data_IF_489824091629
#
_entry.id   IF_489824091629
#
_cell.length_a   1.000
_cell.length_b   1.000
_cell.length_c   1.000
_cell.angle_alpha   90.00
_cell.angle_beta   90.00
_cell.angle_gamma   90.00
#
_symmetry.space_group_name_H-M   'P 1'
#
loop_
_entity.id
_entity.type
_entity.pdbx_description
1 polymer ?
#
# COMPACT_ATOMS: atom_id res chain seq x y z
N UNK A 1 18.56 -5.83 -25.63
CA UNK A 1 17.96 -5.94 -24.74
C UNK A 1 16.96 -7.23 -25.27
N UNK A 2 16.88 -8.13 -24.64
CA UNK A 2 15.51 -8.86 -24.77
C UNK A 2 14.15 -9.02 -24.00
N UNK A 3 13.22 -8.60 -24.54
CA UNK A 3 11.90 -8.44 -24.51
C UNK A 3 11.05 -9.62 -23.85
N UNK A 4 10.37 -9.53 -22.83
CA UNK A 4 9.40 -11.01 -22.32
C UNK A 4 8.71 -11.94 -23.22
N UNK A 5 8.34 -12.65 -23.79
CA UNK A 5 7.66 -13.44 -24.53
C UNK A 5 6.31 -13.81 -24.10
N UNK A 6 6.06 -13.36 -22.77
CA UNK A 6 4.85 -13.87 -22.68
C UNK A 6 4.53 -12.46 -20.92
N UNK A 7 2.94 -11.92 -21.16
CA UNK A 7 2.83 -10.78 -20.15
C UNK A 7 2.80 -10.16 -20.84
N UNK A 8 2.59 -8.46 -20.44
CA UNK A 8 2.46 -7.07 -20.55
C UNK A 8 3.96 -6.28 -20.12
N UNK A 9 3.75 -5.30 -20.73
CA UNK A 9 5.18 -4.91 -19.98
C UNK A 9 4.88 -3.89 -18.60
N UNK A 10 3.45 -4.27 -17.90
CA UNK A 10 3.40 -3.61 -16.97
C UNK A 10 3.80 -4.80 -16.08
N UNK A 11 4.02 -6.15 -16.19
CA UNK A 11 4.06 -7.02 -15.64
C UNK A 11 5.86 -7.61 -15.17
N UNK A 12 6.47 -6.44 -15.69
CA UNK A 12 8.02 -6.38 -15.81
C UNK A 12 8.60 -4.54 -15.61
N UNK A 13 9.74 -5.30 -14.14
CA UNK A 13 10.49 -4.05 -14.50
C UNK A 13 11.80 -4.10 -14.96
N UNK A 14 12.52 -3.19 -15.48
CA UNK A 14 14.12 -3.34 -15.69
C UNK A 14 14.91 -2.92 -14.75
N UNK A 15 15.69 -4.01 -14.20
CA UNK A 15 16.56 -4.07 -13.36
C UNK A 15 17.91 -3.56 -14.10
N UNK A 16 17.98 -2.37 -13.40
CA UNK A 16 19.00 -1.29 -14.36
C UNK A 16 20.47 -1.94 -13.92
N UNK A 17 21.00 -2.90 -12.77
CA UNK A 17 22.35 -3.73 -12.85
C UNK A 17 22.20 -4.83 -13.97
N UNK A 18 21.51 -5.90 -14.13
CA UNK A 18 21.25 -6.58 -15.12
C UNK A 18 20.98 -6.44 -16.30
N UNK A 19 20.43 -5.20 -16.36
CA UNK A 19 20.02 -4.68 -17.76
C UNK A 19 19.00 -5.98 -18.67
N UNK A 20 18.16 -6.29 -17.77
CA UNK A 20 17.05 -6.87 -17.86
C UNK A 20 15.86 -6.98 -17.72
N UNK A 21 14.53 -7.70 -17.97
CA UNK A 21 13.52 -7.46 -17.13
C UNK A 21 13.20 -8.18 -16.28
N UNK A 22 12.70 -8.03 -15.14
CA UNK A 22 12.35 -8.76 -14.13
C UNK A 22 10.74 -9.24 -13.69
N UNK A 23 10.06 -9.49 -13.47
CA UNK A 23 8.54 -9.71 -13.16
C UNK A 23 8.83 -9.18 -11.53
N UNK A 24 7.60 -7.92 -11.98
CA UNK A 24 7.38 -6.91 -11.00
C UNK A 24 7.08 -7.53 -9.59
N UNK A 25 6.06 -8.94 -9.51
CA UNK A 25 5.75 -9.33 -8.08
C UNK A 25 6.95 -9.74 -7.66
N UNK A 26 8.26 -10.27 -8.30
CA UNK A 26 9.33 -10.63 -6.78
C UNK A 26 9.94 -9.40 -6.40
N UNK A 27 9.63 -8.07 -6.66
CA UNK A 27 9.79 -6.92 -5.97
C UNK A 27 8.89 -6.48 -5.09
N UNK A 28 7.45 -6.95 -5.34
CA UNK A 28 6.18 -6.42 -4.11
C UNK A 28 6.19 -7.47 -3.11
N UNK A 29 6.80 -7.10 -1.82
CA UNK A 29 6.59 -7.94 -0.81
C UNK A 29 5.04 -8.41 -0.98
N UNK A 30 5.23 -10.01 -0.75
CA UNK A 30 3.84 -10.25 -0.30
C UNK A 30 2.86 -9.86 0.46
N UNK A 31 2.25 -9.09 0.11
CA UNK A 31 0.94 -8.67 0.85
C UNK A 31 -0.23 -9.34 1.45
N UNK A 32 -0.35 -9.88 2.21
CA UNK A 32 -1.88 -11.06 2.80
C UNK A 32 -2.76 -9.56 2.59
N UNK A 33 -2.98 -9.00 2.06
CA UNK A 33 -4.13 -7.96 1.74
C UNK A 33 -5.39 -8.69 1.52
N UNK A 34 -6.15 -9.61 2.50
CA UNK A 34 -7.30 -10.19 2.32
C UNK A 34 -8.39 -9.29 1.67
N UNK A 35 -8.51 -10.02 0.56
CA UNK A 35 -9.77 -9.43 -0.11
C UNK A 35 -11.32 -8.81 0.15
N UNK A 36 -11.07 -9.74 1.58
CA UNK A 36 -12.80 -9.75 1.92
C UNK A 36 -12.36 -9.03 3.71
N UNK A 37 -11.40 -8.26 4.22
CA UNK A 37 -11.00 -7.39 5.40
C UNK A 37 -11.91 -5.80 4.51
N UNK A 38 -12.08 -5.28 5.47
CA UNK A 38 -12.45 -3.80 5.48
C UNK A 38 -11.34 -2.82 4.71
N UNK A 39 -11.50 -1.88 3.81
CA UNK A 39 -10.16 -1.16 3.67
C UNK A 39 -9.99 -0.28 4.47
N UNK A 40 -10.41 0.17 5.92
CA UNK A 40 -10.07 0.97 6.24
C UNK A 40 -9.20 0.13 7.69
N UNK A 41 -9.37 -1.47 7.76
CA UNK A 41 -7.89 -1.97 7.98
C UNK A 41 -6.60 -2.28 7.70
N UNK A 42 -6.55 -2.25 6.34
CA UNK A 42 -5.72 -2.65 5.51
C UNK A 42 -5.01 -1.36 5.11
N UNK A 43 -5.52 0.42 5.51
CA UNK A 43 -5.40 1.80 5.19
C UNK A 43 -4.41 1.97 6.99
N UNK A 44 -4.79 1.00 8.00
CA UNK A 44 -4.41 1.36 9.08
C UNK A 44 -3.45 0.06 9.35
N UNK A 45 -2.97 -0.61 8.89
CA UNK A 45 -1.68 -1.36 8.92
C UNK A 45 -0.61 -0.45 8.09
N UNK A 46 -1.32 0.03 6.54
CA UNK A 46 -0.73 1.07 6.06
C UNK A 46 0.01 1.85 6.52
N UNK A 47 -0.49 2.60 7.23
CA UNK A 47 -0.03 4.17 7.91
C UNK A 47 0.87 3.78 9.01
N UNK A 48 0.84 2.96 9.75
CA UNK A 48 1.68 2.13 10.87
C UNK A 48 2.93 1.70 10.04
N UNK A 49 2.55 1.15 9.07
CA UNK A 49 4.02 0.57 7.93
C UNK A 49 4.90 1.11 7.42
N UNK A 50 4.08 2.80 6.75
CA UNK A 50 4.78 3.85 6.49
C UNK A 50 5.04 4.58 7.31
N UNK A 51 4.55 5.17 7.95
CA UNK A 51 4.78 6.36 8.69
C UNK A 51 5.89 5.62 10.07
N UNK A 52 5.84 4.50 10.85
CA UNK A 52 6.36 4.10 11.80
C UNK A 52 7.36 2.91 11.57
N UNK A 53 7.48 2.15 10.16
CA UNK A 53 8.87 1.68 9.47
C UNK A 53 9.42 2.18 8.23
N UNK A 54 9.12 3.31 8.27
CA UNK A 54 9.68 4.36 7.09
C UNK A 54 9.62 3.20 5.37
N UNK A 55 8.74 2.68 5.56
CA UNK A 55 8.58 1.82 4.21
C UNK A 55 7.78 2.49 3.15
N UNK A 56 8.40 2.61 2.14
CA UNK A 56 7.34 3.30 1.01
C UNK A 56 6.87 2.01 0.20
N UNK A 57 5.61 2.82 0.54
CA UNK A 57 4.31 2.08 -0.39
C UNK A 57 3.74 2.15 -1.26
N UNK A 58 3.01 1.30 -1.93
CA UNK A 58 2.28 2.03 -3.20
C UNK A 58 0.81 1.46 -3.25
N UNK A 59 -0.60 1.72 -3.16
CA UNK A 59 -1.18 0.83 -3.37
C UNK A 59 -1.90 0.69 -4.89
N UNK A 60 -2.49 -0.35 -5.22
CA UNK A 60 -2.93 -1.49 -6.38
C UNK A 60 -4.24 -1.38 -6.29
N UNK A 61 -5.18 -1.33 -7.13
CA UNK A 61 -6.73 -1.58 -7.25
C UNK A 61 -7.16 -1.88 -8.45
N UNK A 62 -7.60 -2.60 -8.24
CA UNK A 62 -8.65 -3.07 -9.51
C UNK A 62 -10.01 -3.01 -9.28
N UNK A 63 -11.00 -2.50 -10.35
CA UNK A 63 -12.22 -2.20 -10.53
C UNK A 63 -13.34 -2.70 -9.65
N UNK A 64 -12.78 -4.45 -9.49
CA UNK A 64 -13.60 -5.58 -8.48
C UNK A 64 -12.87 -5.37 -7.13
N UNK A 65 -11.74 -4.58 -6.71
CA UNK A 65 -11.51 -4.33 -5.31
C UNK A 65 -12.49 -2.75 -4.78
N UNK A 66 -13.18 -2.15 -5.31
CA UNK A 66 -13.68 -0.87 -5.04
C UNK A 66 -15.49 -1.20 -5.39
N UNK A 67 -16.08 -2.02 -4.18
CA UNK A 67 -17.19 -2.78 -3.89
C UNK A 67 -17.81 -1.33 -3.94
N UNK A 68 -17.84 -0.11 -3.25
CA UNK A 68 -18.76 0.90 -2.95
C UNK A 68 -18.44 2.02 -3.04
N UNK A 69 -19.33 3.57 -2.75
CA UNK A 69 -18.81 4.48 -2.61
C UNK A 69 -18.45 5.00 -1.53
N UNK A 70 -18.50 3.96 -0.16
CA UNK A 70 -17.45 4.24 1.12
C UNK A 70 -15.72 3.96 0.96
N UNK A 71 -15.63 3.24 0.37
CA UNK A 71 -14.33 3.03 -0.39
C UNK A 71 -13.86 4.17 -0.71
N UNK A 72 -14.47 4.63 -1.70
CA UNK A 72 -14.19 5.84 -2.53
C UNK A 72 -14.05 7.95 -2.10
N UNK A 73 -14.54 7.27 -0.70
CA UNK A 73 -14.59 8.38 0.52
C UNK A 73 -13.44 8.05 1.24
N UNK A 74 -12.91 7.32 1.38
CA UNK A 74 -11.68 7.00 1.98
C UNK A 74 -10.17 7.35 1.83
N UNK A 75 -10.43 6.91 0.22
CA UNK A 75 -9.16 7.51 -1.06
C UNK A 75 -9.21 8.66 -1.07
N UNK A 76 -10.31 9.50 -1.19
CA UNK A 76 -10.25 10.77 -1.66
C UNK A 76 -10.07 11.42 -0.37
N UNK A 77 -9.96 10.81 1.26
CA UNK A 77 -9.84 11.78 2.60
C UNK A 77 -8.67 11.35 2.28
N UNK A 78 -7.82 9.78 1.76
CA UNK A 78 -6.18 9.94 2.71
C UNK A 78 -5.37 10.90 1.18
N UNK A 79 -6.06 11.06 0.07
CA UNK A 79 -5.28 11.54 -1.04
C UNK A 79 -5.59 13.42 -0.93
N UNK A 80 -6.79 14.09 -0.31
CA UNK A 80 -6.96 15.45 -0.26
C UNK A 80 -6.24 15.97 0.93
N UNK A 81 -6.39 14.96 2.21
CA UNK A 81 -5.58 15.52 3.46
C UNK A 81 -4.35 14.79 3.80
N UNK A 82 -4.00 13.07 3.60
CA UNK A 82 -3.49 12.37 4.26
C UNK A 82 -3.80 11.72 5.66
N UNK A 83 -5.03 11.68 5.45
CA UNK A 83 -6.18 11.91 7.25
C UNK A 83 -7.26 11.03 6.85
N UNK A 84 -7.44 10.26 7.35
CA UNK A 84 -8.84 9.22 7.07
C UNK A 84 -9.35 9.46 8.49
N UNK A 85 -10.70 10.12 8.89
CA UNK A 85 -11.66 10.34 10.24
C UNK A 85 -11.86 8.56 10.75
N UNK A 86 -11.87 8.98 12.30
CA UNK A 86 -12.00 7.50 12.81
C UNK A 86 -11.05 6.25 12.01
N UNK A 87 -9.91 6.17 11.29
CA UNK A 87 -9.35 5.40 11.01
C UNK A 87 -8.68 4.14 12.06
N UNK A 88 -8.44 4.80 13.68
CA UNK A 88 -7.61 4.68 14.62
C UNK A 88 -8.61 5.39 15.69
N UNK A 89 -8.59 4.49 16.60
CA UNK A 89 -9.17 4.84 18.24
C UNK A 89 -8.10 5.75 18.83
N UNK A 90 -8.34 6.41 19.88
CA UNK A 90 -7.68 6.87 20.78
C UNK A 90 -6.52 6.56 21.37
N UNK A 91 -6.77 4.86 21.79
CA UNK A 91 -6.33 4.15 22.00
C UNK A 91 -5.31 3.42 21.13
N UNK A 92 -5.21 3.31 20.13
CA UNK A 92 -4.36 3.07 19.03
C UNK A 92 -3.51 4.12 18.79
N UNK A 93 -4.07 5.41 18.35
CA UNK A 93 -3.27 6.61 18.11
C UNK A 93 -1.81 7.30 18.97
N UNK A 94 -2.67 7.02 20.63
CA UNK A 94 -1.60 7.26 21.63
C UNK A 94 -0.31 6.38 21.40
N UNK A 95 -0.99 4.46 21.04
CA UNK A 95 0.34 3.21 21.23
C UNK A 95 1.36 4.05 19.64
N UNK A 96 0.72 4.81 19.04
CA UNK A 96 1.07 4.80 17.82
C UNK A 96 2.41 6.12 17.84
N UNK A 97 1.95 7.00 18.18
CA UNK A 97 2.17 8.16 19.03
C UNK A 97 3.84 7.71 19.47
N UNK A 98 3.77 7.14 20.45
CA UNK A 98 4.61 6.55 21.04
C UNK A 98 5.92 5.41 20.73
N UNK A 99 5.60 4.90 19.57
CA UNK A 99 6.20 4.44 18.75
C UNK A 99 6.84 4.90 17.67
N UNK A 100 6.31 6.19 17.42
CA UNK A 100 6.87 6.84 16.11
C UNK A 100 8.23 7.65 16.65
N UNK A 101 7.77 8.19 18.18
CA UNK A 101 8.77 9.33 18.93
C UNK A 101 10.10 8.08 19.09
N UNK A 102 10.02 6.57 19.19
CA UNK A 102 11.31 6.08 18.90
C UNK A 102 12.02 5.88 18.11
N UNK A 103 11.60 6.10 16.86
CA UNK A 103 12.72 5.68 15.60
C UNK A 103 12.79 7.46 15.56
N UNK A 104 12.48 8.49 16.27
CA UNK A 104 13.33 9.83 15.82
C UNK A 104 14.27 10.27 16.93
#
# INVERSE_FOLDING_TARGET
MKFPSQGTLFDYYLDPEMRRFLPWVDKVPSHDVDPDAPLQVDLASLYIETGAKNMLAVFLLTDVQVPDECFLVLINDLLASGEVPDLFSDEDMEGIVTEVRKEV
#
